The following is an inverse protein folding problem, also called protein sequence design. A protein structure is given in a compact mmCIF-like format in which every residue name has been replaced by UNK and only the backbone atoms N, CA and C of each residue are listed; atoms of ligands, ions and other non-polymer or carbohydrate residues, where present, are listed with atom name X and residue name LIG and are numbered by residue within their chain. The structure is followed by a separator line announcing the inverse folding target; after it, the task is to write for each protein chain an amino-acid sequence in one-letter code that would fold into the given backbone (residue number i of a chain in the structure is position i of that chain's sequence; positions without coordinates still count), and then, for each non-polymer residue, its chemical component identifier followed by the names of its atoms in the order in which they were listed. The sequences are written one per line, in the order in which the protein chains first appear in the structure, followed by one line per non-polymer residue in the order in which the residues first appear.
data_IF_701831773434
#
_entry.id   IF_701831773434
#
_cell.length_a   1.000
_cell.length_b   1.000
_cell.length_c   1.000
_cell.angle_alpha   90.00
_cell.angle_beta   90.00
_cell.angle_gamma   90.00
#
_symmetry.space_group_name_H-M   'P 1'
#
loop_
_entity.id
_entity.type
_entity.pdbx_description
1 polymer ?
#
# COMPACT_ATOMS: atom_id res chain seq x y z
N UNK A 1 -48.52 40.23 24.06
CA UNK A 1 -50.10 39.85 23.15
C UNK A 1 -48.93 39.19 21.80
N UNK A 2 -48.78 38.29 21.13
CA UNK A 2 -48.81 38.00 20.01
C UNK A 2 -47.59 38.18 19.28
N UNK A 3 -46.78 38.49 18.38
CA UNK A 3 -46.68 36.76 17.53
C UNK A 3 -45.49 36.14 17.27
N UNK A 4 -45.77 34.80 16.83
CA UNK A 4 -44.66 34.01 16.29
C UNK A 4 -44.26 34.48 15.00
N UNK A 5 -42.75 34.39 14.51
CA UNK A 5 -42.30 33.69 13.32
C UNK A 5 -40.88 32.63 13.52
N UNK A 6 -41.78 31.97 12.28
CA UNK A 6 -41.13 30.75 12.17
C UNK A 6 -40.24 30.45 11.10
N UNK A 7 -39.21 29.45 11.46
CA UNK A 7 -38.15 28.41 10.10
C UNK A 7 -37.46 29.21 9.87
N UNK A 8 -35.99 29.19 9.39
CA UNK A 8 -35.53 27.91 8.60
C UNK A 8 -34.50 27.33 9.04
N UNK A 9 -34.37 25.79 8.83
CA UNK A 9 -33.13 25.29 9.25
C UNK A 9 -32.01 25.56 8.18
N UNK A 10 -30.88 25.48 8.07
CA UNK A 10 -29.78 25.31 7.08
C UNK A 10 -28.95 24.12 7.67
N UNK A 11 -29.05 23.15 6.65
CA UNK A 11 -28.38 21.83 6.97
C UNK A 11 -27.31 22.33 5.68
N UNK A 12 -25.89 22.53 6.22
CA UNK A 12 -24.76 22.42 5.80
C UNK A 12 -24.38 20.98 4.92
N UNK A 13 -24.95 20.82 3.82
CA UNK A 13 -24.42 19.64 3.23
C UNK A 13 -23.18 20.17 2.85
N UNK A 14 -22.22 19.58 3.42
CA UNK A 14 -20.84 19.86 3.01
C UNK A 14 -20.33 18.76 1.71
N UNK A 15 -20.88 18.79 -0.03
CA UNK A 15 -20.68 17.98 -0.61
C UNK A 15 -18.18 18.29 -0.41
N UNK A 16 -17.70 16.88 -0.05
CA UNK A 16 -17.18 16.39 -0.34
C UNK A 16 -16.86 15.71 -1.62
N UNK A 17 -16.46 16.81 -3.28
CA UNK A 17 -15.84 16.19 -4.21
C UNK A 17 -14.57 16.09 -3.95
N UNK A 18 -14.39 14.22 -4.19
CA UNK A 18 -13.16 14.24 -3.82
C UNK A 18 -12.81 14.66 -4.39
N UNK A 19 -11.76 15.42 -4.94
CA UNK A 19 -10.97 15.64 -6.12
C UNK A 19 -9.81 13.94 -6.41
N UNK A 20 -10.08 12.95 -7.08
CA UNK A 20 -9.38 11.94 -7.34
C UNK A 20 -8.16 12.59 -8.34
N UNK A 21 -6.97 13.29 -7.63
CA UNK A 21 -5.94 13.55 -7.98
C UNK A 21 -5.41 12.17 -8.49
N UNK A 22 -5.02 11.84 -9.58
CA UNK A 22 -4.33 10.76 -10.59
C UNK A 22 -2.52 10.49 -9.47
N UNK A 23 -3.03 9.18 -9.04
CA UNK A 23 -1.70 8.21 -8.35
C UNK A 23 -0.78 7.35 -9.04
N UNK A 24 -0.67 8.39 -10.21
CA UNK A 24 0.19 7.46 -11.07
C UNK A 24 -0.01 5.95 -11.16
N UNK A 25 -0.74 5.31 -10.87
CA UNK A 25 -1.42 4.41 -11.23
C UNK A 25 -1.32 3.20 -9.63
N UNK A 26 -1.17 4.02 -8.64
CA UNK A 26 -1.14 3.05 -7.49
C UNK A 26 -1.96 3.51 -6.68
N UNK A 27 -3.12 4.09 -7.06
CA UNK A 27 -3.99 4.68 -5.90
C UNK A 27 -5.11 3.80 -5.25
N UNK A 28 -5.92 3.69 -4.61
CA UNK A 28 -7.39 2.84 -4.92
C UNK A 28 -8.56 3.02 -6.27
N UNK A 29 -8.72 1.38 -6.52
CA UNK A 29 -9.20 1.45 -7.84
C UNK A 29 -8.31 0.83 -8.75
N UNK A 30 -7.11 0.97 -8.50
CA UNK A 30 -6.17 0.40 -9.87
C UNK A 30 -6.39 -0.97 -10.27
N UNK A 31 -6.07 -0.94 -10.98
CA UNK A 31 -5.39 -2.76 -11.43
C UNK A 31 -4.90 -3.24 -10.03
N UNK A 32 -3.55 -2.59 -10.41
CA UNK A 32 -2.75 -3.68 -9.65
C UNK A 32 -3.37 -3.51 -8.07
N UNK A 33 -3.98 -1.86 -7.37
CA UNK A 33 -4.89 -2.66 -6.19
C UNK A 33 -5.73 -3.37 -5.60
N UNK A 34 -6.66 -3.83 -6.86
CA UNK A 34 -7.68 -4.32 -6.74
C UNK A 34 -7.24 -5.94 -6.68
N UNK A 35 -5.73 -6.06 -7.07
CA UNK A 35 -5.08 -7.67 -7.09
C UNK A 35 -4.85 -8.08 -4.91
N UNK A 36 -4.69 -7.12 -4.23
CA UNK A 36 -4.84 -7.13 -3.31
C UNK A 36 -6.07 -8.33 -2.40
N UNK A 37 -5.85 -9.34 -1.99
CA UNK A 37 -7.21 -10.50 -1.30
C UNK A 37 -6.55 -10.25 0.06
N UNK A 38 -7.48 -9.96 0.77
CA UNK A 38 -7.47 -9.97 2.54
C UNK A 38 -7.50 -11.55 2.71
N UNK A 39 -8.01 -12.36 1.98
CA UNK A 39 -8.42 -13.72 1.99
C UNK A 39 -6.71 -14.41 1.82
N UNK A 40 -5.93 -14.41 1.30
CA UNK A 40 -4.47 -14.51 1.03
C UNK A 40 -3.25 -14.25 1.69
N UNK A 41 -3.96 -13.71 3.22
CA UNK A 41 -2.91 -12.49 3.94
C UNK A 41 -2.03 -13.75 4.39
N UNK A 42 -0.69 -13.71 4.27
CA UNK A 42 -0.05 -14.39 4.99
C UNK A 42 1.23 -13.69 5.65
N UNK A 43 1.52 -14.38 6.88
CA UNK A 43 3.27 -13.98 7.33
C UNK A 43 4.16 -14.79 7.22
N UNK A 44 5.04 -14.36 6.50
CA UNK A 44 6.43 -14.89 5.75
C UNK A 44 7.26 -14.61 6.23
N UNK A 45 8.75 -15.61 6.55
CA UNK A 45 9.88 -14.23 7.24
C UNK A 45 11.05 -15.07 5.91
N UNK A 46 11.98 -13.87 6.01
CA UNK A 46 13.26 -14.85 4.88
C UNK A 46 14.12 -13.30 5.29
N UNK A 47 15.42 -13.82 4.19
CA UNK A 47 16.31 -12.53 4.40
C UNK A 47 15.91 -12.00 3.07
N UNK A 48 16.38 -10.59 2.77
CA UNK A 48 16.11 -9.78 1.27
C UNK A 48 17.45 -10.32 0.70
N UNK A 49 17.68 -10.65 -0.31
CA UNK A 49 18.65 -10.88 -0.99
C UNK A 49 18.65 -9.52 -2.42
N UNK A 50 17.66 -9.18 -2.42
CA UNK A 50 17.86 -7.81 -3.68
C UNK A 50 16.69 -7.25 -3.31
N UNK A 51 16.89 -5.70 -3.51
CA UNK A 51 15.99 -4.20 -3.73
C UNK A 51 15.65 -4.02 -4.91
N UNK A 52 14.77 -4.06 -6.12
CA UNK A 52 14.47 -3.60 -6.94
C UNK A 52 13.99 -2.13 -7.54
N UNK A 53 14.57 -1.95 -7.78
CA UNK A 53 13.59 -0.86 -8.41
C UNK A 53 12.56 -0.45 -9.69
N UNK A 54 11.57 -1.08 -9.59
CA UNK A 54 10.81 -2.19 -11.37
C UNK A 54 9.41 -0.58 -11.13
N UNK A 55 9.66 -0.62 -12.59
CA UNK A 55 8.68 0.27 -13.36
C UNK A 55 7.31 -0.83 -14.22
N UNK A 56 6.21 -0.57 -13.07
CA UNK A 56 5.08 -1.84 -13.27
C UNK A 56 4.62 -1.69 -14.55
N UNK A 57 3.94 -0.55 -15.40
CA UNK A 57 3.71 -0.26 -16.89
C UNK A 57 3.89 1.56 -16.96
N UNK A 58 3.86 1.80 -18.16
CA UNK A 58 4.25 2.94 -19.38
C UNK A 58 3.44 3.77 -18.10
N UNK A 59 2.37 3.82 -17.64
CA UNK A 59 1.60 4.63 -16.79
C UNK A 59 1.99 4.94 -15.32
N UNK A 60 2.78 4.09 -14.94
CA UNK A 60 2.89 3.97 -12.90
C UNK A 60 4.29 4.41 -12.78
N UNK A 61 4.39 5.16 -11.73
CA UNK A 61 5.61 5.60 -11.08
C UNK A 61 6.52 3.77 -10.84
N UNK A 62 7.64 3.95 -10.86
CA UNK A 62 8.39 2.98 -9.97
C UNK A 62 7.80 2.66 -8.92
N UNK A 63 7.88 1.27 -8.74
CA UNK A 63 7.45 0.49 -7.03
C UNK A 63 9.05 0.12 -6.89
N UNK A 64 8.55 -0.61 -5.73
CA UNK A 64 10.28 -1.12 -4.95
C UNK A 64 9.76 -2.81 -4.59
N UNK A 65 10.40 -3.25 -5.32
CA UNK A 65 10.45 -5.08 -5.11
C UNK A 65 11.53 -5.46 -4.16
N UNK A 66 11.03 -6.30 -2.81
CA UNK A 66 11.75 -7.50 -2.74
C UNK A 66 12.31 -8.97 -3.59
N UNK A 67 13.02 -9.39 -3.33
CA UNK A 67 13.49 -10.55 -3.35
C UNK A 67 14.17 -11.45 -2.21
N UNK A 68 13.13 -12.46 -1.30
CA UNK A 68 13.05 -12.89 -0.30
C UNK A 68 13.46 -13.98 -0.59
N UNK A 69 14.55 -14.72 0.11
CA UNK A 69 14.75 -15.97 0.05
C UNK A 69 14.43 -16.37 2.01
N UNK A 70 13.20 -17.49 1.25
CA UNK A 70 12.02 -18.49 2.78
C UNK A 70 12.65 -19.42 3.09
N UNK A 71 12.39 -20.44 3.75
CA UNK A 71 12.52 -21.69 3.92
C UNK A 71 12.00 -22.54 2.37
N UNK A 72 10.87 -21.95 1.88
CA UNK A 72 10.41 -23.23 0.81
C UNK A 72 10.84 -22.12 -0.63
N UNK A 73 11.89 -21.57 -0.54
CA UNK A 73 12.36 -20.31 -1.56
C UNK A 73 12.16 -19.06 -1.55
N UNK A 74 12.84 -18.89 -3.32
CA UNK A 74 12.28 -17.60 -2.93
C UNK A 74 11.03 -16.74 -3.69
N UNK A 75 10.72 -15.65 -2.80
CA UNK A 75 9.27 -14.77 -3.38
C UNK A 75 10.05 -13.58 -3.47
N UNK A 76 9.12 -13.01 -4.35
CA UNK A 76 9.11 -11.90 -5.16
C UNK A 76 7.75 -10.89 -3.70
N UNK A 77 8.43 -10.01 -3.18
CA UNK A 77 7.60 -8.85 -2.31
C UNK A 77 7.31 -7.30 -3.03
N UNK A 78 6.35 -7.48 -3.44
CA UNK A 78 5.84 -6.00 -3.64
C UNK A 78 5.77 -4.60 -2.71
N UNK A 79 6.44 -4.00 -2.00
CA UNK A 79 6.13 -2.77 -1.63
C UNK A 79 4.96 -1.94 -1.71
N UNK A 80 5.10 -1.67 -3.00
CA UNK A 80 4.59 -0.16 -3.16
C UNK A 80 5.45 1.01 -3.97
N UNK A 81 4.59 2.26 -3.96
CA UNK A 81 5.43 3.13 -5.22
C UNK A 81 7.18 3.41 -4.04
N UNK A 82 8.11 3.52 -5.00
CA UNK A 82 9.22 3.83 -5.06
C UNK A 82 9.60 5.32 -4.03
N UNK A 83 8.62 6.28 -4.42
CA UNK A 83 8.52 7.78 -3.95
C UNK A 83 7.55 7.75 -2.39
N UNK A 84 7.31 6.39 -1.93
CA UNK A 84 6.12 6.46 -0.63
C UNK A 84 7.33 5.97 0.08
N UNK A 85 8.26 4.70 -0.36
CA UNK A 85 9.29 3.96 0.17
C UNK A 85 10.44 4.91 0.62
N UNK A 86 10.81 5.28 -0.27
CA UNK A 86 12.03 6.72 0.10
C UNK A 86 11.95 7.64 1.21
N UNK A 87 10.64 7.72 1.54
CA UNK A 87 9.99 8.69 2.51
C UNK A 87 9.63 8.06 3.72
N UNK A 88 9.85 6.70 4.00
CA UNK A 88 9.97 6.17 5.06
C UNK A 88 11.23 6.11 6.20
N UNK A 89 11.16 6.17 7.30
CA UNK A 89 12.29 5.84 8.51
C UNK A 89 12.87 4.56 8.41
N UNK A 90 12.16 3.51 8.04
CA UNK A 90 12.30 2.08 7.85
C UNK A 90 12.87 1.57 6.51
N UNK A 91 13.92 1.68 6.96
CA UNK A 91 14.72 1.45 5.10
C UNK A 91 14.65 -0.23 5.02
N UNK A 92 14.51 -0.85 4.28
CA UNK A 92 14.85 -2.22 3.58
C UNK A 92 16.28 -2.49 3.19
N UNK A 93 17.24 -3.01 3.49
CA UNK A 93 18.54 -3.52 2.47
C UNK A 93 18.57 -5.02 2.56
N UNK A 94 19.82 -4.86 1.37
CA UNK A 94 20.29 -6.57 1.47
C UNK A 94 20.68 -7.05 2.48
N UNK A 95 20.77 -7.99 2.44
CA UNK A 95 20.86 -8.58 3.99
C UNK A 95 19.79 -8.64 5.03
N UNK A 96 19.34 -7.81 5.05
CA UNK A 96 18.17 -7.99 6.11
C UNK A 96 17.28 -8.57 6.52
N UNK A 97 17.21 -9.18 7.52
CA UNK A 97 16.52 -10.93 7.54
C UNK A 97 14.94 -9.74 8.48
N UNK A 98 13.71 -10.12 7.89
CA UNK A 98 12.37 -9.15 7.83
C UNK A 98 11.10 -9.97 8.03
N UNK A 99 9.90 -10.17 8.55
CA UNK A 99 9.26 -10.60 8.66
C UNK A 99 8.10 -9.32 8.30
N UNK A 100 7.65 -10.19 6.85
CA UNK A 100 6.56 -9.86 6.14
C UNK A 100 4.95 -9.99 6.29
N UNK A 101 3.86 -9.58 6.74
CA UNK A 101 2.64 -9.87 6.20
C UNK A 101 2.29 -8.90 4.87
N UNK A 102 1.64 -9.76 4.09
CA UNK A 102 0.46 -9.31 2.95
C UNK A 102 0.06 -10.34 1.75
N UNK A 103 -0.56 -9.92 0.81
CA UNK A 103 -1.67 -10.90 0.26
C UNK A 103 -0.93 -11.41 -0.92
N UNK A 104 -0.67 -12.84 -0.86
CA UNK A 104 -0.23 -13.67 -1.65
C UNK A 104 -1.24 -14.02 -2.83
N UNK A 105 -0.58 -13.40 -4.44
CA UNK A 105 -1.36 -13.71 -5.40
C UNK A 105 -0.37 -13.26 -6.17
N UNK A 106 -1.07 -14.09 -7.39
CA UNK A 106 -0.58 -13.96 -9.01
C UNK A 106 -0.74 -12.41 -10.08
N UNK A 107 0.92 -12.37 -10.16
CA UNK A 107 0.98 -11.62 -10.96
C UNK A 107 2.00 -11.48 -12.02
N UNK A 108 1.84 -11.33 -13.56
CA UNK A 108 2.32 -11.18 -14.36
C UNK A 108 2.66 -13.06 -14.87
N UNK A 109 2.25 -14.18 -14.13
CA UNK A 109 2.10 -15.14 -14.27
C UNK A 109 3.29 -16.04 -12.92
N UNK A 110 3.79 -15.52 -12.04
CA UNK A 110 4.38 -15.87 -10.70
C UNK A 110 3.53 -15.63 -9.63
N UNK A 111 4.09 -16.17 -8.37
CA UNK A 111 3.50 -16.13 -7.35
C UNK A 111 4.27 -14.68 -6.75
N UNK A 112 3.55 -14.14 -6.09
CA UNK A 112 4.27 -13.00 -5.28
C UNK A 112 3.19 -12.76 -3.93
N UNK A 113 3.87 -11.83 -3.09
CA UNK A 113 3.64 -10.78 -1.90
C UNK A 113 3.47 -9.70 -2.23
N UNK A 114 2.16 -9.01 -2.18
CA UNK A 114 1.94 -7.59 -2.14
C UNK A 114 1.96 -7.20 -0.21
N UNK A 115 2.85 -6.48 -0.25
CA UNK A 115 3.25 -6.14 1.29
C UNK A 115 1.88 -5.67 1.93
N UNK A 116 1.49 -5.90 3.35
CA UNK A 116 1.02 -4.75 4.12
C UNK A 116 1.67 -3.93 5.22
N UNK A 117 2.43 -4.86 5.46
CA UNK A 117 3.82 -4.60 6.84
C UNK A 117 4.98 -5.41 6.59
N UNK A 118 6.08 -4.67 6.84
CA UNK A 118 7.53 -5.17 6.88
C UNK A 118 7.96 -5.00 7.90
N UNK A 119 8.38 -5.91 9.06
CA UNK A 119 8.95 -5.55 10.07
C UNK A 119 10.40 -5.91 10.27
N UNK A 120 11.24 -5.38 10.39
CA UNK A 120 12.63 -5.46 10.40
C UNK A 120 13.53 -5.47 12.09
N UNK A 121 13.62 -6.00 12.76
CA UNK A 121 14.06 -5.98 14.53
C UNK A 121 12.48 -5.12 14.53
N UNK A 122 12.63 -4.12 15.60
CA UNK A 122 12.10 -3.58 16.02
C UNK A 122 11.22 -2.29 15.15
N UNK A 123 11.77 -2.36 13.95
CA UNK A 123 11.22 -1.44 13.72
C UNK A 123 9.90 -2.46 12.03
N UNK A 124 9.17 -1.24 12.16
CA UNK A 124 7.87 -1.66 11.31
C UNK A 124 7.60 -0.90 10.21
N UNK A 125 7.62 -1.23 9.00
CA UNK A 125 7.58 -0.49 7.68
C UNK A 125 5.53 -0.82 7.44
N UNK A 126 4.81 0.29 7.81
CA UNK A 126 3.19 -0.04 7.49
C UNK A 126 3.10 0.63 5.85
N UNK A 127 2.44 -0.06 5.17
CA UNK A 127 2.00 -0.24 3.57
C UNK A 127 0.81 0.29 3.35
N UNK A 128 0.26 -0.68 4.08
CA UNK A 128 -1.46 -0.79 3.74
C UNK A 128 -1.89 -0.83 5.13
N UNK A 129 -3.71 -0.54 5.30
CA UNK A 129 -4.38 -1.13 5.91
C UNK A 129 -4.79 -2.10 6.28
N UNK A 130 -5.45 -2.83 7.28
CA UNK A 130 -6.48 -4.55 7.04
C UNK A 130 -7.00 -4.87 5.99
N UNK A 131 -7.78 -3.61 5.69
CA UNK A 131 -8.59 -4.09 4.27
C UNK A 131 -7.57 -3.53 3.24
N UNK A 132 -6.38 -3.61 2.86
CA UNK A 132 -5.94 -3.88 1.93
C UNK A 132 -5.56 -2.19 1.43
N UNK A 133 -5.99 -1.25 2.15
CA UNK A 133 -5.96 0.13 1.96
C UNK A 133 -4.72 0.81 1.77
N UNK A 134 -3.83 1.75 0.52
CA UNK A 134 -3.07 1.35 0.29
C UNK A 134 -2.72 2.74 1.26
N UNK A 135 -2.13 3.48 2.33
CA UNK A 135 -1.45 4.10 3.33
C UNK A 135 -1.01 5.41 2.15
N UNK A 136 -0.18 5.07 1.10
CA UNK A 136 0.56 6.56 0.03
C UNK A 136 -1.28 7.15 -0.28
N UNK A 137 -2.52 6.70 -0.44
CA UNK A 137 -3.34 7.16 -0.91
C UNK A 137 -3.50 8.53 -0.35
N UNK A 138 -3.27 8.85 0.77
CA UNK A 138 -3.40 9.76 1.68
C UNK A 138 -2.30 10.76 1.95
N UNK A 139 -1.60 10.38 1.24
CA UNK A 139 -0.17 10.74 1.44
C UNK A 139 0.16 12.29 1.20
N UNK A 140 0.13 12.19 -0.16
CA UNK A 140 0.34 13.62 -1.18
C UNK A 140 -1.04 14.46 -0.89
N UNK A 141 -2.08 14.53 0.25
CA UNK A 141 -3.16 15.42 0.38
C UNK A 141 -2.63 16.19 1.33
N UNK A 142 -1.53 16.11 1.91
CA UNK A 142 -0.56 17.24 3.47
C UNK A 142 0.03 17.96 2.49
#
# INVERSE_FOLDING_TARGET
MKTCKFYLTAALVLFFAGNIYSQNGWGPGSSYNSMYDTKTVETISGSVISVQQILPDKNMSSGIHLLLVTENGSVSVHLGPAWYIDNQDTQIRNGDNVLITGSKVTYNGDQVIIAREVTKGDQVLKLREDNGYPLWSGWRSR
#
